data_IF_239817016343
#
_entry.id   IF_239817016343
#
_cell.length_a   1.000
_cell.length_b   1.000
_cell.length_c   1.000
_cell.angle_alpha   90.00
_cell.angle_beta   90.00
_cell.angle_gamma   90.00
#
_symmetry.space_group_name_H-M   'P 1'
#
loop_
_entity.id
_entity.type
_entity.pdbx_description
1 polymer ?
#
# COMPACT_ATOMS: atom_id res chain seq x y z
N UNK A 1 46.30 -8.89 18.69
CA UNK A 1 44.67 -8.87 18.59
C UNK A 1 44.93 -7.76 17.01
N UNK A 2 44.07 -8.36 16.01
CA UNK A 2 43.96 -6.90 15.36
C UNK A 2 43.15 -7.34 14.43
N UNK A 3 42.60 -8.79 13.68
CA UNK A 3 41.84 -8.88 12.48
C UNK A 3 40.25 -9.57 12.96
N UNK A 4 40.35 -10.49 14.10
CA UNK A 4 38.84 -11.05 14.19
C UNK A 4 37.93 -10.15 14.94
N UNK A 5 39.10 -8.71 15.90
CA UNK A 5 37.99 -7.65 16.15
C UNK A 5 37.28 -6.93 15.38
N UNK A 6 38.02 -6.63 13.97
CA UNK A 6 37.55 -5.62 13.16
C UNK A 6 36.52 -6.30 12.81
N UNK A 7 36.37 -7.64 11.99
CA UNK A 7 35.58 -8.60 11.72
C UNK A 7 34.39 -8.76 12.60
N UNK A 8 34.32 -8.94 13.60
CA UNK A 8 32.99 -9.18 14.47
C UNK A 8 32.57 -7.46 14.57
N UNK A 9 33.51 -6.21 14.46
CA UNK A 9 32.84 -4.96 14.50
C UNK A 9 32.22 -4.30 12.97
N UNK A 10 32.76 -5.17 12.38
CA UNK A 10 32.23 -5.13 10.73
C UNK A 10 30.54 -5.76 10.69
N UNK A 11 30.60 -6.63 11.54
CA UNK A 11 29.28 -7.56 11.14
C UNK A 11 28.39 -7.10 12.12
N UNK A 12 28.69 -6.72 13.05
CA UNK A 12 27.55 -5.94 13.98
C UNK A 12 27.22 -4.53 13.76
N UNK A 13 28.25 -3.55 13.29
CA UNK A 13 27.05 -2.31 12.34
C UNK A 13 26.60 -2.81 11.32
N UNK A 14 26.75 -3.88 10.37
CA UNK A 14 26.13 -4.20 9.71
C UNK A 14 24.67 -5.09 9.77
N UNK A 15 25.10 -5.80 11.20
CA UNK A 15 23.48 -5.68 11.72
C UNK A 15 22.27 -5.07 12.48
N UNK A 16 22.85 -4.02 12.69
CA UNK A 16 22.68 -3.08 13.65
C UNK A 16 22.00 -2.21 12.51
N UNK A 17 22.27 -2.05 11.04
CA UNK A 17 22.24 -1.10 10.05
C UNK A 17 20.94 -1.84 9.01
N UNK A 18 20.97 -3.03 9.13
CA UNK A 18 19.93 -3.96 9.04
C UNK A 18 18.41 -3.73 9.47
N UNK A 19 18.87 -3.79 11.18
CA UNK A 19 18.15 -3.69 11.94
C UNK A 19 16.98 -2.63 11.57
N UNK A 20 17.94 -1.57 11.94
CA UNK A 20 17.18 0.48 12.02
C UNK A 20 16.51 0.36 10.50
N UNK A 21 17.27 -0.43 9.42
CA UNK A 21 16.22 -0.25 8.39
C UNK A 21 14.83 -1.12 8.35
N UNK A 22 15.12 -2.14 8.69
CA UNK A 22 14.17 -3.03 8.77
C UNK A 22 12.84 -2.50 10.26
N UNK A 23 13.21 -1.65 10.99
CA UNK A 23 12.33 -0.69 11.68
C UNK A 23 11.77 0.28 11.37
N UNK A 24 11.95 1.32 10.27
CA UNK A 24 12.16 2.21 9.63
C UNK A 24 11.01 1.18 8.26
N UNK A 25 11.05 0.27 7.70
CA UNK A 25 10.31 -0.05 6.79
C UNK A 25 9.02 -0.79 7.62
N UNK A 26 9.10 -1.38 8.69
CA UNK A 26 8.01 -1.63 9.44
C UNK A 26 7.23 -0.52 9.74
N UNK A 27 7.98 0.76 10.23
CA UNK A 27 6.89 2.07 10.91
C UNK A 27 6.40 2.54 9.50
N UNK A 28 7.00 3.14 8.55
CA UNK A 28 6.37 3.39 7.00
C UNK A 28 5.06 2.24 6.90
N UNK A 29 5.28 1.52 6.59
CA UNK A 29 4.36 0.33 6.46
C UNK A 29 3.10 0.48 7.70
N UNK A 30 3.24 0.44 8.62
CA UNK A 30 2.01 0.82 9.94
C UNK A 30 1.30 1.70 9.90
N UNK A 31 2.21 3.25 9.30
CA UNK A 31 1.79 4.45 9.00
C UNK A 31 0.82 4.78 7.69
N UNK A 32 1.45 3.93 6.54
CA UNK A 32 0.67 3.91 5.36
C UNK A 32 -0.83 3.41 5.65
N UNK A 33 -0.69 2.08 6.35
CA UNK A 33 -1.88 1.22 6.65
C UNK A 33 -2.94 2.09 7.62
N UNK A 34 -2.26 2.82 8.68
CA UNK A 34 -3.55 3.63 9.37
C UNK A 34 -3.79 4.76 8.71
N UNK A 35 -3.36 5.28 7.93
CA UNK A 35 -3.92 6.60 6.63
C UNK A 35 -4.83 5.42 5.68
N UNK A 36 -4.82 4.46 5.46
CA UNK A 36 -5.59 3.71 4.57
C UNK A 36 -6.59 3.69 5.19
N UNK A 37 -6.73 2.94 6.62
CA UNK A 37 -8.10 2.82 7.60
C UNK A 37 -8.62 3.84 7.71
N UNK A 38 -7.54 4.92 7.81
CA UNK A 38 -8.41 6.69 7.99
C UNK A 38 -9.68 7.00 6.81
N UNK A 39 -8.80 7.15 5.79
CA UNK A 39 -9.82 7.25 4.64
C UNK A 39 -10.63 6.53 3.93
N UNK A 40 -10.41 5.41 4.11
CA UNK A 40 -11.36 4.03 3.65
C UNK A 40 -12.82 3.94 3.80
N UNK A 41 -13.11 4.35 5.16
CA UNK A 41 -14.71 4.41 5.72
C UNK A 41 -15.24 5.34 4.84
N UNK A 42 -14.81 6.56 4.80
CA UNK A 42 -15.43 7.66 3.91
C UNK A 42 -15.85 7.13 2.24
N UNK A 43 -14.80 6.75 1.85
CA UNK A 43 -14.80 6.01 0.19
C UNK A 43 -15.74 5.06 0.06
N UNK A 44 -15.69 4.37 1.26
CA UNK A 44 -16.24 2.43 0.80
C UNK A 44 -17.87 2.83 1.32
N UNK A 45 -18.32 3.91 2.29
CA UNK A 45 -19.58 4.53 2.62
C UNK A 45 -20.04 5.51 1.14
N UNK A 46 -19.37 6.38 0.31
CA UNK A 46 -19.84 6.67 -0.81
C UNK A 46 -20.00 5.90 -1.83
N UNK A 47 -19.19 4.70 -2.03
CA UNK A 47 -19.57 3.68 -2.96
C UNK A 47 -20.69 2.66 -2.96
N UNK A 48 -21.17 2.74 -1.91
CA UNK A 48 -22.34 2.21 -0.83
C UNK A 48 -23.52 3.06 -1.49
N UNK A 49 -23.57 4.14 -0.65
CA UNK A 49 -24.80 5.08 -1.08
C UNK A 49 -24.87 5.28 -2.91
N UNK A 50 -23.80 5.65 -3.69
CA UNK A 50 -24.64 6.27 -4.23
C UNK A 50 -24.79 4.55 -5.68
N UNK A 51 -24.59 3.15 -4.89
CA UNK A 51 -24.13 2.04 -5.96
C UNK A 51 -23.19 1.73 -6.66
N UNK A 52 -21.99 2.19 -6.55
CA UNK A 52 -20.78 1.62 -7.56
C UNK A 52 -20.48 0.24 -7.79
N UNK A 53 -20.29 -0.60 -8.84
CA UNK A 53 -20.55 -1.43 -9.05
C UNK A 53 -18.47 -2.28 -8.92
N UNK A 54 -18.78 -3.18 -7.92
CA UNK A 54 -17.48 -3.29 -7.69
C UNK A 54 -17.21 -4.45 -9.23
N UNK A 55 -15.49 -4.56 -9.28
CA UNK A 55 -14.82 -5.18 -10.53
C UNK A 55 -15.77 -6.92 -10.16
N UNK A 56 -16.09 -7.38 -10.98
CA UNK A 56 -16.34 -8.68 -10.92
C UNK A 56 -15.04 -9.88 -11.00
N UNK A 57 -14.69 -9.20 -11.40
CA UNK A 57 -12.92 -9.97 -11.38
C UNK A 57 -12.65 -10.50 -10.11
N UNK A 58 -13.55 -11.02 -9.43
CA UNK A 58 -13.21 -11.82 -8.33
C UNK A 58 -12.26 -13.15 -8.75
N UNK A 59 -11.45 -13.39 -8.71
CA UNK A 59 -10.53 -15.01 -8.28
C UNK A 59 -11.95 -15.42 -7.40
N UNK A 60 -12.13 -17.20 -8.05
CA UNK A 60 -12.66 -17.69 -7.16
C UNK A 60 -11.92 -18.20 -5.69
N UNK A 61 -12.04 -17.47 -4.60
CA UNK A 61 -11.20 -17.90 -3.73
C UNK A 61 -12.01 -18.45 -2.70
N UNK A 62 -11.66 -20.18 -2.10
CA UNK A 62 -12.25 -21.19 -2.10
C UNK A 62 -13.84 -20.96 -1.26
N UNK A 63 -13.94 -19.71 -0.75
CA UNK A 63 -14.85 -19.82 -0.03
C UNK A 63 -16.11 -18.84 -0.40
N UNK A 64 -16.21 -17.57 -1.29
CA UNK A 64 -17.37 -16.63 -2.13
C UNK A 64 -16.93 -15.72 -3.19
N UNK A 65 -17.63 -15.87 -4.07
CA UNK A 65 -18.00 -14.75 -4.86
C UNK A 65 -18.02 -13.13 -4.48
N UNK A 66 -16.90 -13.05 -3.70
CA UNK A 66 -16.77 -11.21 -3.33
C UNK A 66 -16.35 -10.72 -4.55
N UNK A 67 -17.03 -9.32 -4.79
CA UNK A 67 -16.58 -8.39 -5.57
C UNK A 67 -15.68 -7.42 -4.84
N UNK A 68 -14.67 -6.63 -5.60
CA UNK A 68 -13.64 -5.72 -4.75
C UNK A 68 -13.85 -4.30 -5.79
N UNK A 69 -13.30 -3.27 -4.87
CA UNK A 69 -12.57 -2.41 -6.27
C UNK A 69 -11.31 -1.95 -5.43
N UNK A 70 -10.55 -1.21 -6.98
CA UNK A 70 -9.42 -1.36 -6.85
C UNK A 70 -9.12 0.18 -6.66
N UNK A 71 -8.38 0.66 -5.37
CA UNK A 71 -8.14 2.09 -5.78
C UNK A 71 -6.91 2.01 -6.22
N UNK A 72 -6.16 2.67 -6.51
CA UNK A 72 -4.16 2.79 -6.89
C UNK A 72 -3.84 3.95 -6.19
N UNK A 73 -2.78 3.63 -5.63
CA UNK A 73 -1.80 5.28 -4.96
C UNK A 73 -0.60 4.98 -5.88
N UNK A 74 -0.51 6.14 -6.12
CA UNK A 74 0.85 6.38 -7.24
C UNK A 74 1.75 7.35 -6.76
N UNK A 75 2.76 6.94 -6.78
CA UNK A 75 4.38 8.18 -5.99
C UNK A 75 4.80 8.01 -7.25
N UNK A 76 4.87 9.33 -7.81
CA UNK A 76 5.93 9.75 -8.49
C UNK A 76 7.55 10.36 -7.97
N UNK A 77 8.15 9.20 -7.78
CA UNK A 77 9.85 9.42 -8.13
C UNK A 77 10.32 10.69 -8.91
N UNK A 78 10.63 11.70 -8.82
CA UNK A 78 10.84 12.80 -10.01
C UNK A 78 12.36 12.33 -11.01
N UNK A 79 12.92 10.99 -10.67
CA UNK A 79 13.55 10.53 -11.77
C UNK A 79 12.13 9.62 -12.07
N UNK A 80 11.21 9.51 -13.15
CA UNK A 80 10.88 8.66 -14.52
C UNK A 80 10.09 7.73 -13.84
N UNK A 81 10.24 6.61 -12.54
CA UNK A 81 10.29 5.50 -11.84
C UNK A 81 8.72 6.14 -11.24
N UNK A 82 7.65 5.48 -11.63
CA UNK A 82 6.16 5.52 -10.59
C UNK A 82 6.27 4.67 -10.04
N UNK A 83 6.22 4.80 -8.79
CA UNK A 83 5.79 3.66 -8.08
C UNK A 83 4.13 3.64 -7.59
N UNK A 84 3.85 2.28 -8.00
CA UNK A 84 1.86 2.08 -6.79
C UNK A 84 1.72 1.33 -6.47
N UNK A 85 0.85 1.24 -5.56
CA UNK A 85 0.13 0.08 -4.74
C UNK A 85 -1.04 0.10 -5.19
N UNK A 86 -1.60 -1.10 -5.13
CA UNK A 86 -3.49 -1.20 -5.68
C UNK A 86 -3.69 -1.75 -4.12
N UNK A 87 -4.65 -1.12 -3.43
CA UNK A 87 -5.96 -1.30 -2.64
C UNK A 87 -6.94 -1.76 -3.48
N UNK A 88 -7.20 -3.15 -2.58
CA UNK A 88 -8.38 -3.65 -2.59
C UNK A 88 -9.79 -3.73 -1.56
N UNK A 89 -10.44 -2.93 -1.85
CA UNK A 89 -11.40 -2.48 -1.25
C UNK A 89 -12.69 -3.77 -0.83
N UNK A 90 -12.94 -4.57 -0.63
CA UNK A 90 -14.25 -5.42 -0.47
C UNK A 90 -15.53 -5.33 0.16
N UNK A 91 -16.33 -5.97 -0.76
CA UNK A 91 -17.29 -5.10 -0.59
C UNK A 91 -18.12 -5.66 1.38
N UNK A 92 -17.24 -6.29 1.95
CA UNK A 92 -17.59 -6.21 3.28
C UNK A 92 -17.01 -5.01 4.20
N UNK A 93 -16.31 -3.97 3.58
CA UNK A 93 -15.46 -3.25 3.97
C UNK A 93 -13.99 -3.61 4.49
N UNK A 94 -13.68 -4.67 4.45
CA UNK A 94 -12.77 -5.23 4.87
C UNK A 94 -11.53 -4.77 3.07
N UNK A 95 -10.39 -4.66 3.52
CA UNK A 95 -9.36 -4.21 2.28
C UNK A 95 -7.87 -5.03 2.95
N UNK A 96 -7.03 -5.15 1.42
CA UNK A 96 -5.28 -6.01 1.39
C UNK A 96 -4.89 -4.87 0.33
N UNK A 97 -3.94 -4.94 0.82
CA UNK A 97 -2.76 -5.05 -0.51
C UNK A 97 -2.22 -5.85 -1.43
N UNK A 98 -2.95 -5.77 -2.85
CA UNK A 98 -2.64 -5.97 -3.76
C UNK A 98 -1.36 -5.82 -4.74
N UNK A 99 -0.40 -5.80 -4.89
CA UNK A 99 0.44 -6.39 -5.51
C UNK A 99 -0.17 -6.70 -6.73
N UNK A 100 0.54 -6.15 -8.02
CA UNK A 100 0.34 -6.67 -9.18
C UNK A 100 2.07 -7.65 -9.14
N UNK A 101 1.57 -8.57 -10.16
CA UNK A 101 2.82 -9.80 -10.11
C UNK A 101 3.89 -8.93 -10.95
N UNK A 102 5.18 -9.32 -11.01
CA UNK A 102 6.37 -8.43 -11.44
C UNK A 102 6.99 -7.82 -9.89
N UNK A 103 8.00 -8.06 -9.01
CA UNK A 103 8.17 -7.45 -8.46
C UNK A 103 8.38 -5.78 -8.57
N UNK A 104 8.55 -5.16 -7.31
CA UNK A 104 8.54 -3.81 -7.32
C UNK A 104 7.58 -2.69 -7.05
N UNK A 105 6.10 -3.20 -6.75
CA UNK A 105 5.47 -1.91 -6.17
C UNK A 105 4.74 -1.37 -4.68
N UNK A 106 5.89 -2.56 -4.02
CA UNK A 106 5.82 -2.31 -2.28
C UNK A 106 6.86 -1.08 -1.82
N UNK A 107 7.96 -0.80 -2.96
CA UNK A 107 8.96 -0.04 -2.72
C UNK A 107 8.94 1.28 -1.97
N UNK A 108 7.59 1.96 -2.60
CA UNK A 108 7.50 3.20 -2.08
C UNK A 108 7.15 3.10 -0.40
N UNK A 109 6.25 2.25 -0.36
CA UNK A 109 6.20 2.27 1.12
C UNK A 109 6.85 1.76 2.11
N UNK A 110 8.01 1.25 1.68
CA UNK A 110 9.33 1.08 2.51
C UNK A 110 10.22 2.14 2.45
N UNK A 111 10.71 3.03 1.42
CA UNK A 111 11.89 3.87 1.00
C UNK A 111 11.22 5.48 0.95
N UNK A 112 9.91 5.69 1.35
CA UNK A 112 9.88 7.11 1.38
C UNK A 112 8.71 7.06 2.95
N UNK A 113 8.57 7.82 3.57
CA UNK A 113 7.56 8.16 4.64
C UNK A 113 5.89 8.60 3.47
N UNK A 114 5.00 8.00 4.46
CA UNK A 114 3.28 7.90 3.53
C UNK A 114 3.46 9.53 3.43
N UNK A 115 2.69 9.46 2.86
CA UNK A 115 2.20 11.02 2.62
C UNK A 115 0.55 11.63 2.70
N UNK A 116 0.06 11.68 3.68
CA UNK A 116 -1.50 11.51 4.08
C UNK A 116 -1.84 12.82 2.83
N UNK A 117 -1.58 13.76 2.31
CA UNK A 117 -1.92 14.52 1.17
C UNK A 117 -2.01 13.35 0.04
N UNK A 118 -1.31 12.40 -0.11
CA UNK A 118 -1.11 11.87 -1.54
C UNK A 118 -1.98 10.44 -1.76
N UNK A 119 -2.23 10.24 -0.04
CA UNK A 119 -3.20 8.81 -0.16
C UNK A 119 -4.64 9.57 -0.14
N UNK A 120 -4.70 10.46 0.45
CA UNK A 120 -6.32 10.74 0.51
C UNK A 120 -6.55 11.50 -1.00
N UNK A 121 -5.62 12.27 -2.07
CA UNK A 121 -5.88 12.63 -3.44
C UNK A 121 -6.41 11.32 -3.92
N UNK A 122 -5.33 10.20 -3.98
CA UNK A 122 -5.77 9.16 -4.70
C UNK A 122 -6.82 8.53 -4.43
N UNK A 123 -7.67 8.46 -2.96
CA UNK A 123 -9.16 7.97 -2.74
C UNK A 123 -10.11 8.79 -3.17
N UNK A 124 -9.51 10.07 -3.53
CA UNK A 124 -10.94 11.03 -3.74
C UNK A 124 -10.80 11.01 -5.44
N UNK A 125 -9.84 10.59 -6.20
CA UNK A 125 -9.43 10.51 -7.69
C UNK A 125 -9.79 8.92 -7.96
N UNK A 126 -9.90 8.42 -6.90
CA UNK A 126 -10.55 6.75 -7.48
C UNK A 126 -11.93 7.33 -7.22
N UNK A 127 -12.71 7.86 -6.42
CA UNK A 127 -14.28 7.98 -5.98
C UNK A 127 -14.64 8.47 -7.44
N UNK A 128 -14.06 9.58 -7.62
CA UNK A 128 -14.77 10.33 -8.76
C UNK A 128 -14.57 9.89 -9.77
N UNK A 129 -13.55 8.83 -10.32
CA UNK A 129 -13.25 8.14 -10.96
C UNK A 129 -14.68 7.05 -11.62
N UNK A 130 -14.95 5.93 -10.05
CA UNK A 130 -16.10 5.18 -10.13
C UNK A 130 -17.26 5.90 -10.24
N UNK A 131 -17.28 6.85 -9.60
CA UNK A 131 -18.96 8.21 -9.76
C UNK A 131 -19.59 7.95 -11.43
N UNK A 132 -17.79 8.46 -11.58
CA UNK A 132 -17.81 8.59 -13.46
C UNK A 132 -18.38 7.51 -14.30
N UNK A 133 -18.62 6.20 -13.47
CA UNK A 133 -18.38 4.81 -14.64
C UNK A 133 -20.13 4.53 -14.21
N UNK A 134 -21.08 5.35 -13.50
CA UNK A 134 -22.29 4.78 -13.42
C UNK A 134 -22.78 5.24 -14.19
#
# INVERSE_FOLDING_TARGET
MGIADDARRRISVAAHAQQAESERRAASEAEFKRLVAKFLPETFTALLQNRCQPDQQGKKTRSRKMGYWTARISHYSGDKDTSSVDIRIWVDGSWDLHLRDGFHDRYWIYDTTPDERLIRRSFVSFLEGELQRR
#
